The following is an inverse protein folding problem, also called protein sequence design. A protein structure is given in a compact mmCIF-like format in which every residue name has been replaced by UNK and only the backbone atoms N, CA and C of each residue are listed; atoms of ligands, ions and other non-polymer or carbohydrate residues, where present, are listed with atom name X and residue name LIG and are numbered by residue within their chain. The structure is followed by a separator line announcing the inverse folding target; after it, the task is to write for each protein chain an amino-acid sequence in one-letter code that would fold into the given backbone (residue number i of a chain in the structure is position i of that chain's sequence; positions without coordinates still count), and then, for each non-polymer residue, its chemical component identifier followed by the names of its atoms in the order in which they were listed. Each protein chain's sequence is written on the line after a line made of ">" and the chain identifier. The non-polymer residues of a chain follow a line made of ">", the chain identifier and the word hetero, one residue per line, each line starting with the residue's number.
data_IF_795263712839
#
_entry.id   IF_795263712839
#
_cell.length_a   1.000
_cell.length_b   1.000
_cell.length_c   1.000
_cell.angle_alpha   90.00
_cell.angle_beta   90.00
_cell.angle_gamma   90.00
#
_symmetry.space_group_name_H-M   'P 1'
#
loop_
_entity.id
_entity.type
_entity.pdbx_description
1 polymer ?
#
# COMPACT_ATOMS: atom_id res chain seq x y z
N UNK A 1 10.07 4.24 -0.74
CA UNK A 1 8.80 5.03 -0.55
C UNK A 1 7.99 3.97 -0.41
N UNK A 2 6.90 3.97 0.45
CA UNK A 2 5.92 2.60 0.50
C UNK A 2 4.94 3.47 -0.64
N UNK A 3 3.87 2.76 -1.38
CA UNK A 3 3.24 3.58 -1.99
C UNK A 3 2.06 2.39 -1.85
N UNK A 4 0.72 3.19 -1.30
CA UNK A 4 -0.58 2.10 -1.03
C UNK A 4 -1.66 2.30 -2.51
N UNK A 5 -2.10 1.64 -3.40
CA UNK A 5 -2.62 1.42 -4.22
C UNK A 5 -4.15 1.13 -4.04
N UNK A 6 -4.67 1.10 -3.03
CA UNK A 6 -5.51 0.32 -2.33
C UNK A 6 -6.57 1.65 -2.61
N UNK A 7 -8.03 1.66 -2.77
CA UNK A 7 -9.34 2.71 -2.78
C UNK A 7 -9.30 3.72 -1.33
N UNK A 8 -9.32 4.75 -1.65
CA UNK A 8 -9.76 5.53 -0.28
C UNK A 8 -9.83 5.18 0.82
N UNK A 9 -11.68 4.48 0.78
CA UNK A 9 -12.31 3.92 1.52
C UNK A 9 -11.22 2.85 2.15
N UNK A 10 -10.60 1.50 1.82
CA UNK A 10 -10.05 1.07 2.39
C UNK A 10 -7.88 1.68 2.66
N UNK A 11 -7.81 2.66 2.41
CA UNK A 11 -6.70 3.36 3.18
C UNK A 11 -6.82 3.93 4.59
N UNK A 12 -8.24 4.40 4.57
CA UNK A 12 -8.77 5.19 5.46
C UNK A 12 -9.12 4.34 6.55
N UNK A 13 -9.15 3.11 6.99
CA UNK A 13 -9.05 2.23 7.74
C UNK A 13 -8.25 1.80 8.44
N UNK A 14 -6.84 1.66 7.89
CA UNK A 14 -5.45 1.26 8.03
C UNK A 14 -4.87 1.44 6.99
N UNK A 15 -2.88 1.54 7.30
CA UNK A 15 -2.26 1.71 6.31
C UNK A 15 -1.05 1.04 6.79
N UNK A 16 0.26 0.45 6.21
CA UNK A 16 1.40 1.09 6.69
C UNK A 16 1.81 1.77 7.06
N UNK A 17 2.75 2.39 8.16
CA UNK A 17 3.21 3.09 8.57
C UNK A 17 4.18 3.80 7.74
N UNK A 18 4.49 5.14 7.37
CA UNK A 18 5.23 6.11 6.59
C UNK A 18 4.23 5.59 5.11
N UNK A 19 3.36 4.51 4.80
CA UNK A 19 3.22 4.98 3.10
C UNK A 19 2.53 5.87 3.11
N UNK A 20 2.61 6.44 1.44
CA UNK A 20 1.88 7.21 1.03
C UNK A 20 0.73 6.95 -0.36
N UNK A 21 -0.47 7.71 -0.20
CA UNK A 21 -1.71 7.27 -1.12
C UNK A 21 -0.68 7.36 -2.53
N UNK A 22 -2.04 7.24 -3.86
CA UNK A 22 -1.49 7.48 -4.87
C UNK A 22 -1.66 8.85 -5.25
N UNK A 23 -2.71 9.57 -5.10
CA UNK A 23 -2.41 11.15 -5.26
C UNK A 23 -1.67 11.91 -4.29
N UNK A 24 -1.01 11.38 -3.29
CA UNK A 24 0.21 11.88 -2.75
C UNK A 24 1.41 11.74 -3.49
N UNK A 25 1.29 10.29 -3.95
CA UNK A 25 2.81 10.07 -5.13
C UNK A 25 2.77 10.64 -6.32
N UNK A 26 1.62 11.69 -6.90
CA UNK A 26 1.52 12.06 -7.97
C UNK A 26 1.77 13.85 -7.80
N UNK A 27 1.41 14.31 -6.48
CA UNK A 27 2.14 15.47 -5.91
C UNK A 27 3.55 15.73 -5.88
N UNK A 28 4.25 14.28 -5.92
CA UNK A 28 5.64 14.60 -5.48
C UNK A 28 6.61 13.65 -6.51
N UNK A 29 6.18 13.67 -7.89
CA UNK A 29 6.14 12.74 -8.11
C UNK A 29 7.78 13.10 -8.96
N UNK A 30 8.45 14.13 -8.80
CA UNK A 30 9.80 14.61 -9.28
C UNK A 30 10.88 14.29 -8.73
N UNK A 31 10.31 14.08 -6.89
CA UNK A 31 11.18 14.31 -6.65
C UNK A 31 11.50 12.33 -5.75
N UNK A 32 10.73 11.84 -6.38
CA UNK A 32 10.51 10.02 -6.40
C UNK A 32 11.25 9.08 -7.45
N UNK A 33 11.67 10.01 -8.46
CA UNK A 33 12.19 9.64 -9.26
C UNK A 33 13.43 8.25 -9.21
N UNK A 34 14.15 8.89 -8.24
CA UNK A 34 15.36 8.49 -8.08
C UNK A 34 14.97 7.50 -6.84
N UNK A 35 14.22 6.86 -6.40
CA UNK A 35 13.68 6.45 -4.72
C UNK A 35 13.28 4.97 -5.39
N UNK A 36 13.43 4.06 -4.87
CA UNK A 36 12.77 2.62 -4.82
C UNK A 36 11.38 2.74 -4.23
N UNK A 37 10.43 2.29 -5.14
CA UNK A 37 8.65 2.72 -4.92
C UNK A 37 8.22 1.46 -5.02
N UNK A 38 7.77 0.84 -3.48
CA UNK A 38 6.91 -0.41 -3.38
C UNK A 38 5.77 -0.29 -2.89
N UNK A 39 5.19 -0.84 -4.54
CA UNK A 39 3.65 -0.52 -4.01
C UNK A 39 3.14 -2.00 -3.45
N UNK A 40 1.78 -2.04 -2.72
CA UNK A 40 0.96 -2.64 -1.92
C UNK A 40 0.01 -2.30 -2.54
N UNK A 41 -1.28 -3.72 -1.74
CA UNK A 41 -2.51 -3.55 -2.35
C UNK A 41 -2.89 -4.29 -1.12
N UNK A 42 -4.33 -4.64 -1.12
CA UNK A 42 -4.66 -5.88 0.11
C UNK A 42 -4.06 -7.66 -0.51
N UNK A 43 -3.69 -7.60 -1.15
CA UNK A 43 -2.84 -9.29 -1.61
C UNK A 43 -2.01 -9.29 -2.81
N UNK A 44 -1.65 -8.21 -3.48
CA UNK A 44 -0.60 -7.96 -4.15
C UNK A 44 -0.99 -7.64 -5.49
N UNK A 45 -1.85 -7.98 -5.75
CA UNK A 45 -2.61 -8.21 -7.35
C UNK A 45 -2.78 -6.91 -7.56
N UNK A 46 -3.42 -6.09 -7.11
CA UNK A 46 -3.78 -4.13 -7.95
C UNK A 46 -2.07 -3.78 -8.07
N UNK A 47 -1.29 -4.17 -6.54
CA UNK A 47 -0.06 -3.21 -6.33
C UNK A 47 0.91 -3.73 -7.74
N UNK A 48 0.86 -5.09 -8.36
CA UNK A 48 1.48 -5.57 -8.97
C UNK A 48 1.40 -5.16 -10.42
N UNK A 49 0.19 -4.51 -10.80
CA UNK A 49 -0.09 -3.64 -12.14
C UNK A 49 0.50 -2.74 -11.87
N UNK A 50 0.26 -2.37 -10.82
CA UNK A 50 0.64 -0.59 -10.53
C UNK A 50 2.22 -0.68 -10.55
N UNK A 51 3.12 -1.34 -10.18
CA UNK A 51 4.50 -1.07 -10.09
C UNK A 51 5.05 -1.34 -11.16
N UNK A 52 4.28 -2.48 -12.54
CA UNK A 52 4.39 -2.70 -13.63
C UNK A 52 4.36 -1.18 -14.55
N UNK A 53 3.57 -0.22 -14.14
CA UNK A 53 3.26 0.56 -14.84
C UNK A 53 3.94 1.78 -14.52
N UNK A 54 4.63 1.91 -13.46
CA UNK A 54 5.74 2.58 -12.71
C UNK A 54 7.23 2.46 -13.10
N UNK A 55 7.13 1.19 -13.46
CA UNK A 55 8.48 0.93 -13.85
C UNK A 55 8.46 1.24 -15.87
N UNK A 56 7.69 0.90 -16.22
CA UNK A 56 7.25 1.69 -17.85
C UNK A 56 7.59 3.41 -18.41
N UNK A 57 7.34 3.54 -16.46
CA UNK A 57 7.50 5.45 -16.73
C UNK A 57 8.54 5.02 -16.47
N UNK A 58 10.20 4.67 -16.16
CA UNK A 58 11.13 4.89 -15.77
C UNK A 58 11.45 5.01 -13.73
N UNK A 59 10.34 4.75 -13.42
CA UNK A 59 10.45 4.20 -11.80
C UNK A 59 11.54 2.82 -11.26
N UNK A 60 11.73 2.97 -10.18
CA UNK A 60 12.32 1.30 -9.92
C UNK A 60 11.29 1.01 -9.12
N UNK A 61 10.44 0.74 -9.39
CA UNK A 61 9.16 0.21 -8.64
C UNK A 61 9.34 -1.74 -8.08
N UNK A 62 8.77 -1.00 -6.95
CA UNK A 62 8.31 -3.08 -6.43
C UNK A 62 7.34 -3.34 -5.75
N UNK A 63 6.72 -4.61 -5.79
CA UNK A 63 5.52 -5.05 -5.37
C UNK A 63 5.59 -5.61 -4.32
N UNK A 64 4.91 -5.18 -3.30
CA UNK A 64 4.88 -6.17 -2.00
C UNK A 64 4.41 -7.02 -2.12
N UNK A 65 4.73 -8.34 -1.54
CA UNK A 65 4.09 -9.45 -1.81
C UNK A 65 3.67 -9.75 -0.96
N UNK A 66 1.91 -10.27 -1.05
CA UNK A 66 0.65 -10.92 0.17
C UNK A 66 0.44 -9.36 0.51
N UNK A 67 0.88 -8.64 -0.04
CA UNK A 67 -0.20 -7.14 0.10
C UNK A 67 -0.64 -6.44 2.17
N UNK A 68 -1.01 -5.83 2.59
CA UNK A 68 -1.43 -5.76 3.78
C UNK A 68 -1.38 -6.67 4.32
N UNK A 69 -2.81 -7.73 4.04
CA UNK A 69 -2.87 -8.80 4.57
C UNK A 69 -1.78 -9.83 5.02
N UNK A 70 -0.35 -10.46 4.34
CA UNK A 70 0.53 -10.75 4.68
C UNK A 70 1.32 -10.16 5.49
N UNK A 71 1.34 -8.37 5.41
CA UNK A 71 2.11 -7.56 6.44
C UNK A 71 1.83 -7.75 7.48
N UNK A 72 0.28 -7.62 7.85
CA UNK A 72 -0.65 -7.88 9.42
C UNK A 72 -0.46 -9.78 9.98
N UNK A 73 -0.27 -10.38 8.89
CA UNK A 73 0.09 -11.71 9.19
C UNK A 73 1.06 -11.85 10.12
N UNK A 74 2.25 -10.97 9.50
CA UNK A 74 3.66 -11.64 9.74
C UNK A 74 3.59 -10.36 11.39
N UNK A 75 2.57 -9.73 11.89
CA UNK A 75 2.57 -8.98 13.26
C UNK A 75 2.97 -7.59 13.04
N UNK A 76 3.39 -6.80 11.60
CA UNK A 76 4.01 -5.86 11.67
C UNK A 76 3.04 -4.42 11.85
N UNK A 77 3.71 -3.26 12.41
CA UNK A 77 2.19 -2.45 12.63
C UNK A 77 1.48 -1.84 11.18
N UNK A 78 0.64 -1.39 11.71
CA UNK A 78 -0.46 -1.02 11.19
C UNK A 78 -1.07 0.51 11.65
N UNK A 79 -1.30 1.58 10.81
CA UNK A 79 -1.96 2.91 11.33
C UNK A 79 -3.10 2.66 10.67
N UNK A 80 -4.00 3.71 11.92
CA UNK A 80 -5.18 4.41 11.41
C UNK A 80 -4.78 5.51 11.11
N UNK A 81 -6.00 5.77 9.59
CA UNK A 81 -5.55 7.27 8.74
C UNK A 81 -5.52 8.08 9.43
N UNK A 82 -6.54 8.07 10.20
CA UNK A 82 -7.34 9.15 11.37
C UNK A 82 -6.68 9.39 12.44
N UNK A 83 -5.68 9.16 13.14
CA UNK A 83 -5.32 9.62 14.43
C UNK A 83 -3.79 8.86 14.15
N UNK A 84 -3.22 7.98 13.16
CA UNK A 84 -1.61 7.57 12.89
C UNK A 84 -1.36 6.60 14.42
N UNK A 85 -2.34 6.06 15.12
CA UNK A 85 -2.38 5.47 16.05
C UNK A 85 -2.24 3.84 15.26
N UNK A 86 -1.57 3.16 15.89
CA UNK A 86 -1.81 1.28 15.96
C UNK A 86 -3.06 1.03 15.91
N UNK A 87 -3.44 -0.09 14.92
CA UNK A 87 -4.38 -0.88 14.53
C UNK A 87 -4.35 -2.21 14.23
N UNK A 88 -5.39 -3.22 14.57
CA UNK A 88 -5.32 -4.45 13.53
C UNK A 88 -6.27 -4.88 12.71
N UNK A 89 -7.06 -3.36 12.57
CA UNK A 89 -7.80 -3.24 11.39
C UNK A 89 -7.69 -3.18 10.49
N UNK A 90 -8.18 -4.14 9.28
CA UNK A 90 -7.33 -3.67 7.48
C UNK A 90 -9.40 -3.90 6.95
N UNK A 91 -9.45 -3.23 6.08
CA UNK A 91 -10.58 -3.17 4.90
C UNK A 91 -9.73 -4.08 3.85
N UNK A 92 -10.37 -4.97 3.46
CA UNK A 92 -10.06 -5.95 2.08
C UNK A 92 -11.14 -5.58 1.25
N UNK A 93 -10.44 -5.65 0.32
CA UNK A 93 -11.32 -5.53 -1.21
C UNK A 93 -12.59 -6.29 -1.38
N UNK A 94 -12.25 -7.62 -0.88
CA UNK A 94 -13.65 -8.04 -0.79
C UNK A 94 -13.94 -9.20 0.13
N UNK A 95 -15.01 -9.50 0.77
CA UNK A 95 -15.19 -10.83 1.44
C UNK A 95 -14.38 -11.96 1.70
N UNK A 96 -14.13 -12.59 0.20
CA UNK A 96 -13.20 -13.72 0.13
C UNK A 96 -11.77 -13.54 0.33
N UNK A 97 -11.47 -12.06 0.65
CA UNK A 97 -9.99 -11.49 1.17
C UNK A 97 -10.05 -11.25 2.57
N UNK A 98 -10.93 -11.76 3.79
CA UNK A 98 -10.91 -11.71 5.15
C UNK A 98 -10.16 -12.24 5.54
N UNK A 99 -8.81 -12.67 4.84
CA UNK A 99 -7.54 -13.34 5.41
C UNK A 99 -7.09 -13.02 6.87
N UNK A 100 -7.95 -11.91 7.47
CA UNK A 100 -6.92 -11.78 8.82
C UNK A 100 -7.11 -11.88 9.88
N UNK A 101 -5.72 -11.99 10.82
CA UNK A 101 -5.93 -12.56 12.04
C UNK A 101 -6.98 -12.63 12.78
#
# INVERSE_FOLDING_TARGET
>A
VVLDVRKPEEVQVSMIPGSITVDEFEKQKGELKNKTVVCYCTVGYRSSAHAAKLKAQGYDAKNLEGGIVRWAQKRYPLIARSSGEETKRIHVYGKDWALQP
#
